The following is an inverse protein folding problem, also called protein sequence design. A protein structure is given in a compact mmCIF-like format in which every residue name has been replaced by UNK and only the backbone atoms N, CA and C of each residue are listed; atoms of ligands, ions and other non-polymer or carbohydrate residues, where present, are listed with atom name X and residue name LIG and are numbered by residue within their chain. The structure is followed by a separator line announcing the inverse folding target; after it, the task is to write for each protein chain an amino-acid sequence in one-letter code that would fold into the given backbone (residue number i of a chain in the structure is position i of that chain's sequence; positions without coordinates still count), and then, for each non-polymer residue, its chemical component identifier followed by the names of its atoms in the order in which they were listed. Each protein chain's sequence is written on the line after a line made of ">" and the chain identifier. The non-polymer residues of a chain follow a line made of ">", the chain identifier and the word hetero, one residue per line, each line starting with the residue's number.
data_IF_688636972308
#
_entry.id   IF_688636972308
#
_cell.length_a   1.000
_cell.length_b   1.000
_cell.length_c   1.000
_cell.angle_alpha   90.00
_cell.angle_beta   90.00
_cell.angle_gamma   90.00
#
_symmetry.space_group_name_H-M   'P 1'
#
loop_
_entity.id
_entity.type
_entity.pdbx_description
1 polymer ?
#
# COMPACT_ATOMS: atom_id res chain seq x y z
N UNK A 1 -20.95 -15.70 0.64
CA UNK A 1 -20.42 -15.91 1.27
C UNK A 1 -18.80 -15.09 1.48
N UNK A 2 -19.69 -13.95 1.86
CA UNK A 2 -18.06 -12.60 2.49
C UNK A 2 -18.58 -12.71 3.58
N UNK A 3 -16.91 -13.06 4.01
CA UNK A 3 -16.43 -12.54 5.79
C UNK A 3 -15.53 -13.07 6.76
N UNK A 4 -14.31 -13.18 5.61
CA UNK A 4 -12.96 -13.54 6.09
C UNK A 4 -11.81 -12.69 5.68
N UNK A 5 -12.09 -11.53 5.30
CA UNK A 5 -11.51 -10.31 4.92
C UNK A 5 -11.32 -9.53 6.27
N UNK A 6 -11.22 -9.47 7.31
CA UNK A 6 -11.69 -8.85 8.51
C UNK A 6 -10.50 -9.16 9.51
N UNK A 7 -9.91 -10.54 9.40
CA UNK A 7 -9.24 -11.23 10.32
C UNK A 7 -7.99 -10.99 10.07
N UNK A 8 -7.33 -9.95 9.26
CA UNK A 8 -5.88 -9.41 9.11
C UNK A 8 -5.59 -8.22 9.39
N UNK A 9 -7.01 -7.15 9.09
CA UNK A 9 -7.54 -5.91 9.01
C UNK A 9 -7.06 -5.44 10.64
N UNK A 10 -6.15 -4.89 11.03
CA UNK A 10 -5.30 -4.48 12.20
C UNK A 10 -5.64 -2.81 12.42
N UNK A 11 -5.77 -2.41 14.34
CA UNK A 11 -6.14 -0.58 14.20
C UNK A 11 -4.99 -0.40 13.75
N UNK A 12 -3.64 -0.62 13.39
CA UNK A 12 -2.79 0.18 12.88
C UNK A 12 -2.47 0.04 11.38
N UNK A 13 -3.17 -1.06 10.54
CA UNK A 13 -3.22 -0.80 9.12
C UNK A 13 -4.68 -0.26 8.86
N UNK A 14 -5.66 0.39 9.64
CA UNK A 14 -6.31 1.14 9.60
C UNK A 14 -6.13 2.21 9.87
N UNK A 15 -5.32 2.93 10.79
CA UNK A 15 -4.64 4.29 10.73
C UNK A 15 -3.95 4.40 9.32
N UNK A 16 -3.26 3.20 9.17
CA UNK A 16 -2.38 4.10 7.72
C UNK A 16 -3.81 4.50 6.59
N UNK A 17 -4.63 3.02 6.37
CA UNK A 17 -6.02 4.01 5.62
C UNK A 17 -6.26 5.09 5.57
N UNK A 18 -6.77 5.57 6.87
CA UNK A 18 -7.43 6.91 6.96
C UNK A 18 -6.31 7.67 7.06
N UNK A 19 -5.07 7.40 7.38
CA UNK A 19 -4.24 8.40 6.61
C UNK A 19 -3.88 8.91 5.09
N UNK A 20 -4.11 7.93 4.51
CA UNK A 20 -3.72 8.47 2.86
C UNK A 20 -5.00 8.46 2.75
N UNK A 21 -6.35 8.89 3.37
CA UNK A 21 -7.25 9.68 2.88
C UNK A 21 -7.17 11.17 3.29
N UNK A 22 -6.10 11.31 4.70
CA UNK A 22 -6.00 12.65 5.02
C UNK A 22 -6.04 14.02 4.11
N UNK A 23 -6.54 14.83 4.36
CA UNK A 23 -6.39 16.10 2.79
C UNK A 23 -5.60 17.13 3.76
N UNK A 24 -3.93 17.43 3.59
CA UNK A 24 -3.52 17.32 2.66
C UNK A 24 -2.82 15.66 3.45
N UNK A 25 -2.17 15.01 2.08
CA UNK A 25 -1.67 13.52 2.35
C UNK A 25 -0.56 13.75 3.13
N UNK A 26 -0.16 13.20 4.74
CA UNK A 26 0.73 13.02 5.10
C UNK A 26 2.22 12.81 4.60
N UNK A 27 3.34 13.38 3.93
CA UNK A 27 4.73 12.87 3.49
C UNK A 27 5.35 11.87 4.14
N UNK A 28 4.96 11.83 5.39
CA UNK A 28 5.41 10.62 6.57
C UNK A 28 5.11 9.57 6.86
N UNK A 29 3.87 9.12 5.59
CA UNK A 29 3.31 7.65 5.63
C UNK A 29 4.82 6.49 5.03
N UNK A 30 5.03 5.59 5.95
CA UNK A 30 6.35 4.55 5.04
C UNK A 30 6.06 3.96 5.07
N UNK A 31 6.23 3.53 3.18
CA UNK A 31 5.80 2.72 2.33
C UNK A 31 5.52 1.15 2.74
N UNK A 32 6.06 0.55 4.05
CA UNK A 32 5.84 -0.29 4.82
C UNK A 32 5.12 -0.81 5.58
N UNK A 33 4.26 0.76 6.19
CA UNK A 33 3.01 0.81 6.18
C UNK A 33 2.17 0.51 5.61
N UNK A 34 2.20 0.85 4.17
CA UNK A 34 1.13 0.93 3.02
C UNK A 34 1.57 -0.67 2.74
N UNK A 35 2.28 -1.63 2.39
CA UNK A 35 2.54 -2.27 1.94
C UNK A 35 1.40 -3.27 2.93
N UNK A 36 2.06 -3.33 4.29
CA UNK A 36 1.30 -4.37 5.38
C UNK A 36 -0.21 -4.10 5.39
N UNK A 37 -0.53 -2.73 5.33
CA UNK A 37 -1.66 -2.82 5.04
C UNK A 37 -2.57 -3.40 3.91
N UNK A 38 -1.98 -3.44 2.82
CA UNK A 38 -2.09 -4.27 1.48
C UNK A 38 -2.25 -5.32 1.75
N UNK A 39 -1.30 -5.86 2.10
CA UNK A 39 -1.59 -7.13 2.10
C UNK A 39 -2.78 -7.93 3.18
N UNK A 40 -2.62 -7.05 4.37
CA UNK A 40 -3.98 -7.36 5.13
C UNK A 40 -5.02 -7.47 4.48
N UNK A 41 -4.95 -6.95 3.21
CA UNK A 41 -6.24 -6.81 2.47
C UNK A 41 -6.26 -7.57 0.64
N UNK A 42 -5.89 -8.77 1.40
CA UNK A 42 -4.57 -9.50 0.06
C UNK A 42 -4.65 -9.21 -1.33
N UNK A 43 -3.90 -8.01 -1.06
CA UNK A 43 -3.28 -7.02 -2.07
C UNK A 43 -2.29 -8.27 -2.30
N UNK A 44 -1.55 -8.04 -3.58
CA UNK A 44 -0.47 -8.63 -3.70
C UNK A 44 0.63 -7.76 -4.26
N UNK A 45 1.44 -7.85 -3.75
CA UNK A 45 2.64 -6.62 -3.64
C UNK A 45 3.99 -7.03 -4.62
N UNK A 46 3.93 -6.68 -5.97
CA UNK A 46 4.97 -7.65 -6.63
C UNK A 46 5.96 -6.20 -7.20
N UNK A 47 7.18 -6.40 -6.78
CA UNK A 47 8.60 -5.57 -7.29
C UNK A 47 8.60 -5.84 -8.83
N UNK A 48 8.93 -4.89 -9.63
CA UNK A 48 8.91 -4.50 -10.84
C UNK A 48 10.74 -4.33 -10.72
N UNK A 49 11.01 -3.92 -12.03
CA UNK A 49 12.67 -3.30 -12.38
C UNK A 49 12.43 -1.93 -12.16
N UNK A 50 13.75 -1.35 -10.92
CA UNK A 50 13.54 0.13 -10.95
C UNK A 50 12.97 0.56 -9.71
N UNK A 51 11.82 1.32 -9.71
CA UNK A 51 10.59 1.91 -8.43
C UNK A 51 9.47 1.44 -8.83
N UNK A 52 9.50 0.84 -9.76
CA UNK A 52 8.00 0.64 -9.65
C UNK A 52 7.54 -0.76 -8.99
N UNK A 53 6.08 -1.02 -9.07
CA UNK A 53 5.54 -1.58 -7.60
C UNK A 53 4.02 -1.98 -8.62
N UNK A 54 3.89 -3.38 -8.72
CA UNK A 54 2.87 -4.04 -8.96
C UNK A 54 1.72 -4.44 -8.09
N UNK A 55 0.60 -4.14 -7.84
CA UNK A 55 -0.39 -4.53 -7.04
C UNK A 55 -1.23 -5.41 -7.56
N UNK A 56 -1.68 -6.72 -7.09
CA UNK A 56 -2.84 -7.20 -7.74
C UNK A 56 -3.87 -7.35 -6.61
N UNK A 57 -5.07 -7.68 -6.81
CA UNK A 57 -6.19 -7.78 -6.44
C UNK A 57 -6.98 -8.89 -7.22
N UNK A 58 -7.45 -9.90 -7.02
CA UNK A 58 -8.93 -10.65 -7.89
C UNK A 58 -7.82 -10.56 -9.49
N UNK A 59 -9.21 -10.37 -9.91
CA UNK A 59 -8.58 -9.90 -11.61
C UNK A 59 -8.40 -7.88 -11.76
N UNK A 60 -8.43 -7.05 -10.37
CA UNK A 60 -7.73 -5.70 -10.78
C UNK A 60 -6.08 -5.95 -10.58
N UNK A 61 -5.60 -5.14 -11.58
CA UNK A 61 -3.91 -4.55 -11.45
C UNK A 61 -3.92 -3.55 -11.69
N UNK A 62 -3.31 -2.99 -10.67
CA UNK A 62 -2.54 -1.47 -11.06
C UNK A 62 -0.65 -1.91 -10.57
N UNK A 63 -0.21 -0.41 -11.10
CA UNK A 63 1.46 -0.81 -11.40
C UNK A 63 1.70 0.79 -10.97
N UNK A 64 2.12 0.96 -9.75
CA UNK A 64 2.36 2.07 -8.88
C UNK A 64 3.96 2.83 -8.78
N UNK A 65 4.32 3.29 -8.68
CA UNK A 65 5.84 4.12 -8.30
C UNK A 65 5.80 3.83 -6.39
N UNK A 66 6.83 3.32 -6.12
CA UNK A 66 7.18 3.61 -4.41
C UNK A 66 6.64 4.85 -4.11
N UNK A 67 6.10 5.36 -3.37
CA UNK A 67 6.43 6.69 -2.55
C UNK A 67 7.92 7.55 -2.74
N UNK A 68 8.33 8.12 -3.23
CA UNK A 68 9.37 8.37 -3.28
C UNK A 68 9.93 9.73 -2.11
N UNK A 69 10.50 9.67 -0.94
CA UNK A 69 11.66 10.34 -0.41
C UNK A 69 12.59 10.46 -1.10
N UNK A 70 13.10 10.67 -2.36
CA UNK A 70 13.98 10.94 -3.04
C UNK A 70 15.18 10.11 -2.89
N UNK A 71 15.50 9.63 -3.90
CA UNK A 71 17.43 9.04 -3.77
C UNK A 71 18.12 9.88 -5.15
N UNK A 72 18.81 10.96 -4.92
CA UNK A 72 19.38 11.98 -5.80
C UNK A 72 19.93 10.84 -6.63
N UNK A 73 20.11 11.00 -8.32
CA UNK A 73 21.19 11.52 -8.82
C UNK A 73 20.74 11.92 -9.79
N UNK A 74 21.11 13.35 -10.38
CA UNK A 74 20.64 14.27 -11.46
C UNK A 74 20.96 15.49 -10.94
#
# INVERSE_FOLDING_TARGET
>A
MHERFLESMRTRHRKTLERIHRKPTPSDIRWDEVRAMLQAYNVQVVERSGSRVGLRKDDERIVIHRPHPRPVVG
#
